data_IF_975548093350
#
_entry.id   IF_975548093350
#
_cell.length_a   1.000
_cell.length_b   1.000
_cell.length_c   1.000
_cell.angle_alpha   90.00
_cell.angle_beta   90.00
_cell.angle_gamma   90.00
#
_symmetry.space_group_name_H-M   'P 1'
#
loop_
_entity.id
_entity.type
_entity.pdbx_description
1 polymer ?
#
# COMPACT_ATOMS: atom_id res chain seq x y z
N UNK A 1 -20.66 -6.39 8.41
CA UNK A 1 -19.94 -7.18 7.51
C UNK A 1 -19.07 -5.75 7.45
N UNK A 2 -17.37 -6.75 8.31
CA UNK A 2 -16.24 -5.85 8.08
C UNK A 2 -15.86 -6.58 6.82
N UNK A 3 -15.48 -5.75 5.81
CA UNK A 3 -14.94 -5.79 4.89
C UNK A 3 -13.57 -5.49 5.46
N UNK A 4 -12.34 -5.81 5.68
CA UNK A 4 -11.06 -5.85 5.67
C UNK A 4 -10.81 -5.33 4.73
N UNK A 5 -10.79 -4.06 4.28
CA UNK A 5 -10.16 -2.98 3.33
C UNK A 5 -9.22 -2.89 4.44
N UNK A 6 -7.73 -3.63 4.51
CA UNK A 6 -6.98 -3.01 4.71
C UNK A 6 -6.64 -1.92 4.66
N UNK A 7 -5.10 -0.93 5.45
CA UNK A 7 -5.22 0.43 5.21
C UNK A 7 -4.85 1.13 3.95
N UNK A 8 -4.09 0.44 3.26
CA UNK A 8 -3.55 0.45 1.86
C UNK A 8 -3.41 -0.63 1.08
N UNK A 9 -4.12 -0.74 -0.55
CA UNK A 9 -4.28 -1.64 -1.28
C UNK A 9 -2.93 -1.39 -2.24
N UNK A 10 -2.38 -2.21 -2.90
CA UNK A 10 -1.53 -2.21 -4.31
C UNK A 10 -1.97 -3.05 -5.42
N UNK A 11 -1.50 -2.38 -6.68
CA UNK A 11 -1.31 -3.05 -7.77
C UNK A 11 0.28 -3.24 -8.54
N UNK A 12 0.35 -4.04 -9.38
CA UNK A 12 1.58 -3.84 -10.10
C UNK A 12 0.98 -3.77 -11.54
N UNK A 13 1.78 -2.67 -11.97
CA UNK A 13 1.69 -2.06 -13.32
C UNK A 13 2.77 -2.05 -14.12
N UNK A 14 3.67 -3.40 -14.29
CA UNK A 14 4.50 -3.47 -15.10
C UNK A 14 5.99 -3.31 -14.94
N UNK A 15 6.61 -2.39 -14.80
CA UNK A 15 7.99 -2.15 -13.84
C UNK A 15 7.63 -1.53 -12.71
N UNK A 16 6.34 -1.31 -12.29
CA UNK A 16 6.12 -0.46 -11.24
C UNK A 16 4.89 -0.89 -10.19
N UNK A 17 4.91 -0.51 -8.77
CA UNK A 17 3.34 -1.12 -7.89
C UNK A 17 2.54 0.49 -7.81
N UNK A 18 1.81 0.71 -7.80
CA UNK A 18 0.67 1.40 -7.57
C UNK A 18 0.15 1.30 -5.92
N UNK A 19 0.68 1.77 -4.95
CA UNK A 19 0.06 1.48 -3.78
C UNK A 19 -1.09 2.80 -3.70
N UNK A 20 -2.34 2.34 -2.89
CA UNK A 20 -3.89 3.61 -2.79
C UNK A 20 -4.35 2.72 -1.32
N UNK A 21 -4.49 4.16 -0.42
CA UNK A 21 -4.96 4.64 0.49
C UNK A 21 -6.25 4.08 0.30
N UNK A 22 -6.81 3.40 1.36
CA UNK A 22 -7.90 3.21 1.07
C UNK A 22 -8.69 3.58 3.12
N UNK A 23 -7.55 3.92 3.63
CA UNK A 23 -8.31 4.16 4.87
C UNK A 23 -7.44 5.83 5.26
N UNK A 24 -7.87 6.85 5.96
CA UNK A 24 -6.83 8.14 6.19
C UNK A 24 -5.58 7.64 7.23
N UNK A 25 -5.81 6.59 8.05
CA UNK A 25 -4.40 6.22 8.37
C UNK A 25 -3.34 5.62 7.04
N UNK A 26 -3.80 4.72 5.95
CA UNK A 26 -3.17 4.63 4.58
C UNK A 26 -2.63 6.21 3.81
N UNK A 27 -3.25 6.92 4.05
CA UNK A 27 -3.42 8.14 3.39
C UNK A 27 -2.12 9.17 4.08
N UNK A 28 -2.25 9.26 5.54
CA UNK A 28 -1.09 9.64 6.42
C UNK A 28 -0.04 9.41 5.83
N UNK A 29 0.29 7.82 5.83
CA UNK A 29 1.38 6.76 5.48
C UNK A 29 2.06 6.93 4.20
N UNK A 30 1.52 7.36 3.18
CA UNK A 30 1.81 7.35 1.95
C UNK A 30 1.82 8.76 1.37
N UNK A 31 1.09 9.88 2.28
CA UNK A 31 1.46 11.47 2.29
C UNK A 31 0.54 11.60 1.21
N UNK A 32 -0.51 11.02 1.35
CA UNK A 32 -1.64 11.09 -0.10
C UNK A 32 -2.40 10.14 -0.37
N UNK A 33 -3.06 10.32 -1.27
CA UNK A 33 -4.30 8.77 -1.57
C UNK A 33 -3.58 7.72 -3.06
N UNK A 34 -2.63 8.05 -3.28
CA UNK A 34 -1.67 7.27 -4.29
C UNK A 34 -0.30 7.31 -4.32
N UNK A 35 0.27 6.33 -4.37
CA UNK A 35 2.02 6.46 -4.43
C UNK A 35 2.28 5.26 -5.12
N UNK A 36 3.16 6.18 -6.04
CA UNK A 36 3.91 4.63 -7.09
C UNK A 36 5.51 4.65 -6.99
N UNK A 37 5.72 3.09 -6.60
CA UNK A 37 7.06 2.87 -6.88
C UNK A 37 7.70 2.03 -7.53
N UNK A 38 8.62 1.89 -8.19
CA UNK A 38 9.50 0.64 -8.36
C UNK A 38 8.97 -0.63 -8.10
N UNK A 39 8.78 -1.32 -8.24
CA UNK A 39 8.23 -3.05 -8.41
C UNK A 39 10.18 -3.52 -7.35
N UNK A 40 11.00 -2.74 -7.95
CA UNK A 40 12.37 -3.62 -6.69
C UNK A 40 12.12 -2.88 -5.24
N UNK A 41 11.56 -1.67 -5.84
CA UNK A 41 11.65 -0.78 -4.04
C UNK A 41 10.13 -1.34 -3.60
N UNK A 42 9.25 -1.56 -4.42
CA UNK A 42 8.15 -1.92 -3.79
C UNK A 42 7.63 -3.13 -2.56
N UNK A 43 8.97 -4.01 -2.67
CA UNK A 43 9.27 -5.41 -1.68
C UNK A 43 9.87 -4.45 -0.38
N UNK A 44 10.73 -3.45 -0.24
CA UNK A 44 10.85 -3.02 0.64
C UNK A 44 9.81 -1.99 1.64
N UNK A 45 8.95 -1.29 0.50
CA UNK A 45 8.08 -0.60 1.12
C UNK A 45 6.94 -0.93 2.16
N UNK A 46 6.37 -2.44 1.51
CA UNK A 46 5.55 -3.01 1.79
C UNK A 46 5.53 -3.42 3.30
N UNK A 47 7.26 -4.04 3.07
CA UNK A 47 7.91 -4.34 4.51
C UNK A 47 8.36 -2.96 5.89
N UNK A 48 8.61 -1.88 4.94
CA UNK A 48 8.40 -0.83 6.24
C UNK A 48 6.81 -0.91 6.74
N UNK A 49 6.14 -0.42 5.49
CA UNK A 49 4.41 -0.05 5.74
C UNK A 49 4.16 -1.64 7.38
N UNK A 50 4.51 -2.88 6.99
CA UNK A 50 3.57 -3.89 7.64
C UNK A 50 4.22 -3.71 9.42
N UNK A 51 5.17 -3.24 9.29
CA UNK A 51 6.69 -2.94 10.33
C UNK A 51 5.96 -1.64 11.20
N UNK A 52 5.91 -0.48 10.75
CA UNK A 52 5.14 0.29 11.30
C UNK A 52 3.21 0.49 11.59
N UNK A 53 2.92 -1.22 11.45
CA UNK A 53 1.32 -1.78 11.83
C UNK A 53 0.34 -1.16 10.92
N UNK A 54 0.87 -0.91 9.64
CA UNK A 54 -0.17 -0.80 8.47
C UNK A 54 -0.23 -1.73 7.63
N UNK A 55 -2.20 -2.26 7.64
CA UNK A 55 -2.42 -3.51 6.90
C UNK A 55 -2.61 -3.01 5.86
N UNK A 56 -1.76 -3.77 5.16
CA UNK A 56 -1.35 -3.71 2.86
C UNK A 56 -2.31 -5.18 2.88
N UNK A 57 -3.00 -4.96 1.80
CA UNK A 57 -3.71 -6.13 1.02
C UNK A 57 -3.10 -6.21 -0.31
N UNK A 58 -2.58 -7.13 -0.65
CA UNK A 58 -2.36 -7.30 -1.99
C UNK A 58 -3.75 -8.06 -3.38
N UNK A 59 -4.11 -7.19 -4.06
CA UNK A 59 -4.66 -8.05 -4.90
C UNK A 59 -3.92 -8.51 -6.31
N UNK A 60 -4.18 -9.49 -6.12
CA UNK A 60 -3.52 -10.65 -6.82
C UNK A 60 -4.64 -10.99 -8.35
#
# INVERSE_FOLDING_TARGET
MAELKGDIDYTVEGDQVIFRANTPKGEEYLEGPEFAVPTTDAKEFIHEARTAGIEIISFF
#
